data_IF_351474087537
#
_entry.id   IF_351474087537
#
_cell.length_a   1.000
_cell.length_b   1.000
_cell.length_c   1.000
_cell.angle_alpha   90.00
_cell.angle_beta   90.00
_cell.angle_gamma   90.00
#
_symmetry.space_group_name_H-M   'P 1'
#
loop_
_entity.id
_entity.type
_entity.pdbx_description
1 polymer ?
#
# COMPACT_ATOMS: atom_id res chain seq x y z
N UNK A 1 -62.27 -30.00 -19.14
CA UNK A 1 -62.81 -29.74 -17.69
C UNK A 1 -63.50 -29.73 -17.18
N UNK A 2 -63.23 -29.86 -15.52
CA UNK A 2 -62.47 -30.64 -14.40
C UNK A 2 -63.37 -31.47 -13.85
N UNK A 3 -62.91 -32.17 -12.92
CA UNK A 3 -62.92 -32.11 -11.83
C UNK A 3 -61.23 -32.43 -10.91
N UNK A 4 -60.94 -31.51 -10.23
CA UNK A 4 -60.35 -31.17 -9.05
C UNK A 4 -59.93 -31.90 -8.59
N UNK A 5 -58.24 -31.79 -8.25
CA UNK A 5 -57.32 -32.71 -7.60
C UNK A 5 -57.64 -32.40 -6.03
N UNK A 6 -57.47 -33.94 -4.98
CA UNK A 6 -57.14 -33.28 -3.72
C UNK A 6 -55.81 -34.34 -3.65
N UNK A 7 -54.54 -33.28 -2.67
CA UNK A 7 -53.77 -33.59 -2.04
C UNK A 7 -53.15 -34.47 -1.32
N UNK A 8 -52.79 -35.68 -1.73
CA UNK A 8 -52.18 -36.48 -0.64
C UNK A 8 -50.47 -36.30 -1.00
N UNK A 9 -50.37 -36.15 0.60
CA UNK A 9 -48.87 -36.20 1.29
C UNK A 9 -48.67 -37.70 1.32
N UNK A 10 -47.04 -38.14 0.99
CA UNK A 10 -46.41 -38.79 1.30
C UNK A 10 -45.10 -38.13 1.87
N UNK A 11 -45.13 -38.35 2.94
CA UNK A 11 -43.52 -38.39 3.82
C UNK A 11 -42.45 -38.75 3.49
N UNK A 12 -41.25 -37.97 3.41
CA UNK A 12 -40.01 -38.72 3.08
C UNK A 12 -38.98 -38.76 4.49
N UNK A 13 -39.03 -40.12 5.50
CA UNK A 13 -38.68 -40.27 6.42
C UNK A 13 -36.99 -39.42 6.50
N UNK A 14 -36.63 -38.84 7.54
CA UNK A 14 -35.71 -38.32 8.08
C UNK A 14 -34.47 -39.64 8.42
N UNK A 15 -32.99 -39.80 7.58
CA UNK A 15 -32.06 -39.83 8.45
C UNK A 15 -30.91 -38.69 8.64
N UNK A 16 -31.07 -38.04 9.61
CA UNK A 16 -29.79 -37.41 10.25
C UNK A 16 -28.82 -38.15 10.39
N UNK A 17 -27.47 -36.98 10.11
CA UNK A 17 -26.22 -36.99 10.68
C UNK A 17 -25.86 -35.87 11.09
N UNK A 18 -25.48 -35.60 12.40
CA UNK A 18 -25.44 -34.37 13.22
C UNK A 18 -24.22 -33.46 12.75
N UNK A 19 -23.99 -32.13 12.26
CA UNK A 19 -23.24 -31.12 12.23
C UNK A 19 -24.03 -29.83 12.95
N UNK A 20 -23.17 -30.05 14.49
CA UNK A 20 -23.94 -28.85 15.15
C UNK A 20 -23.27 -26.91 14.83
N UNK A 21 -24.25 -26.75 14.31
CA UNK A 21 -24.09 -25.07 13.76
C UNK A 21 -23.63 -24.36 15.32
N UNK A 22 -21.94 -24.72 15.11
CA UNK A 22 -21.45 -23.50 15.86
C UNK A 22 -20.99 -22.45 15.48
N UNK A 23 -21.97 -21.30 15.80
CA UNK A 23 -21.89 -19.98 15.40
C UNK A 23 -20.64 -19.45 16.22
N UNK A 24 -19.69 -19.02 15.39
CA UNK A 24 -18.62 -18.27 15.74
C UNK A 24 -19.02 -16.93 16.38
N UNK A 25 -18.90 -16.51 17.79
CA UNK A 25 -18.96 -15.60 18.54
C UNK A 25 -17.98 -14.55 18.33
N UNK A 26 -17.95 -13.42 17.62
CA UNK A 26 -16.89 -12.39 17.45
C UNK A 26 -16.30 -11.93 18.89
N UNK A 27 -15.17 -13.33 19.64
CA UNK A 27 -14.69 -12.76 20.87
C UNK A 27 -13.70 -11.64 20.61
N UNK A 28 -14.60 -10.71 21.13
CA UNK A 28 -13.40 -9.81 22.47
C UNK A 28 -12.04 -9.58 22.10
N UNK A 29 -11.24 -8.25 22.01
CA UNK A 29 -9.78 -7.94 22.24
C UNK A 29 -8.94 -8.84 22.94
N UNK A 30 -8.01 -9.27 22.26
CA UNK A 30 -6.95 -9.90 22.47
C UNK A 30 -6.21 -8.88 22.77
N UNK A 31 -6.18 -8.96 23.95
CA UNK A 31 -4.73 -7.91 24.41
C UNK A 31 -3.67 -8.24 24.54
N UNK A 32 -3.43 -6.97 23.39
CA UNK A 32 -2.18 -6.58 22.59
C UNK A 32 -0.49 -6.82 23.14
N UNK A 33 -0.45 -8.19 24.32
CA UNK A 33 0.68 -8.63 24.19
C UNK A 33 1.73 -7.74 22.93
N UNK A 34 2.42 -6.51 23.73
CA UNK A 34 3.61 -5.93 22.44
C UNK A 34 4.58 -7.27 21.56
N UNK A 35 4.09 -7.61 20.56
CA UNK A 35 4.74 -8.73 20.21
C UNK A 35 6.25 -8.18 19.63
N UNK A 36 7.15 -8.24 19.79
CA UNK A 36 8.93 -8.19 19.47
C UNK A 36 8.82 -7.90 18.47
N UNK A 37 9.16 -6.33 18.04
CA UNK A 37 9.58 -6.05 16.62
C UNK A 37 10.22 -6.73 15.82
N UNK A 38 10.21 -7.06 14.67
CA UNK A 38 10.66 -8.03 13.37
C UNK A 38 11.85 -7.69 13.27
N UNK A 39 13.15 -8.44 13.23
CA UNK A 39 14.63 -8.54 12.80
C UNK A 39 14.78 -7.35 11.37
N UNK A 40 15.77 -6.59 11.91
CA UNK A 40 16.28 -5.71 10.91
C UNK A 40 16.59 -6.63 9.44
N UNK A 41 15.83 -5.76 8.27
CA UNK A 41 16.12 -6.38 7.08
C UNK A 41 17.26 -6.30 6.97
N UNK A 42 17.76 -7.66 5.70
CA UNK A 42 19.45 -7.85 4.94
C UNK A 42 19.55 -6.96 4.04
N UNK A 43 20.61 -6.70 3.61
CA UNK A 43 21.09 -5.87 2.58
C UNK A 43 20.50 -6.54 1.08
N UNK A 44 20.74 -7.75 1.26
CA UNK A 44 20.04 -7.99 -0.11
C UNK A 44 18.92 -9.52 0.36
N UNK A 45 17.95 -10.39 -0.29
CA UNK A 45 17.05 -10.89 0.18
C UNK A 45 15.68 -11.07 -1.15
N UNK A 46 15.56 -11.80 -0.65
CA UNK A 46 14.05 -12.07 -1.55
C UNK A 46 13.03 -12.71 -0.58
N UNK A 47 11.38 -11.88 -0.62
CA UNK A 47 10.54 -12.01 0.35
C UNK A 47 9.45 -12.67 -0.60
N UNK A 48 8.69 -13.95 -0.18
CA UNK A 48 7.08 -13.49 -0.56
C UNK A 48 6.04 -12.55 -0.10
N UNK A 49 5.29 -11.92 -1.50
CA UNK A 49 4.32 -10.83 -1.01
C UNK A 49 3.14 -11.55 -0.42
N UNK A 50 2.61 -11.98 0.44
CA UNK A 50 1.59 -12.66 0.68
C UNK A 50 0.55 -11.93 1.08
N UNK A 51 0.96 -10.57 1.49
CA UNK A 51 -0.25 -9.58 1.80
C UNK A 51 -0.80 -9.39 0.51
N UNK A 52 -0.09 -9.84 -0.89
CA UNK A 52 -0.72 -9.29 -2.33
C UNK A 52 -1.46 -10.33 -2.92
N UNK A 53 -2.44 -10.37 -4.16
CA UNK A 53 -2.83 -10.86 -4.83
C UNK A 53 -2.62 -11.10 -6.41
N UNK A 54 -2.82 -11.84 -7.13
CA UNK A 54 -3.00 -11.70 -8.48
C UNK A 54 -4.24 -12.37 -8.80
N UNK A 55 -4.91 -11.43 -10.07
CA UNK A 55 -5.71 -11.14 -11.08
C UNK A 55 -5.30 -11.74 -12.56
N UNK A 56 -5.97 -12.43 -12.97
CA UNK A 56 -5.71 -12.60 -14.56
C UNK A 56 -6.72 -11.69 -15.42
N UNK A 57 -6.43 -11.23 -16.52
CA UNK A 57 -7.15 -10.39 -17.15
C UNK A 57 -6.52 -10.92 -18.77
N UNK A 58 -7.56 -11.53 -19.67
CA UNK A 58 -7.16 -12.08 -20.53
C UNK A 58 -8.02 -12.11 -21.59
N UNK A 59 -7.73 -11.52 -23.43
CA UNK A 59 -8.56 -11.61 -24.45
C UNK A 59 -8.08 -10.33 -25.35
N UNK A 60 -8.95 -10.39 -26.41
CA UNK A 60 -8.48 -8.91 -27.44
C UNK A 60 -8.72 -7.69 -26.70
N UNK A 61 -9.42 -7.62 -26.33
CA UNK A 61 -10.09 -6.16 -25.33
C UNK A 61 -9.03 -5.58 -24.59
N UNK A 62 -8.28 -6.86 -23.98
CA UNK A 62 -7.67 -6.30 -22.66
C UNK A 62 -6.56 -4.83 -22.88
N UNK A 63 -6.03 -4.80 -23.65
CA UNK A 63 -5.09 -3.80 -23.62
C UNK A 63 -5.74 -2.31 -23.37
N UNK A 64 -6.95 -2.00 -24.42
CA UNK A 64 -7.88 -0.89 -24.52
C UNK A 64 -8.75 -0.83 -23.34
N UNK A 65 -9.29 -1.93 -22.60
CA UNK A 65 -9.89 -1.86 -21.28
C UNK A 65 -9.00 -1.61 -20.21
N UNK A 66 -7.70 -1.84 -19.76
CA UNK A 66 -6.61 -1.53 -19.35
C UNK A 66 -6.42 -0.14 -19.20
N UNK A 67 -6.33 0.46 -20.46
CA UNK A 67 -5.29 1.70 -21.12
C UNK A 67 -7.09 2.97 -20.61
N UNK A 68 -7.99 2.39 -20.18
CA UNK A 68 -8.88 3.19 -20.26
C UNK A 68 -9.48 3.45 -18.93
N UNK A 69 -8.97 2.46 -18.06
CA UNK A 69 -9.29 2.88 -16.27
C UNK A 69 -7.90 2.27 -15.84
N UNK A 70 -6.74 2.60 -15.81
CA UNK A 70 -5.47 2.98 -15.24
C UNK A 70 -4.84 4.15 -15.31
N UNK A 71 -4.15 4.42 -14.63
CA UNK A 71 -3.45 5.51 -14.27
C UNK A 71 -2.50 5.74 -15.38
N UNK A 72 -1.65 4.47 -15.79
CA UNK A 72 0.00 4.35 -16.26
C UNK A 72 -0.73 3.94 -17.86
N UNK A 73 0.49 4.25 -18.40
CA UNK A 73 0.06 3.72 -20.23
C UNK A 73 0.30 2.10 -20.43
N UNK A 74 -0.99 1.60 -21.08
CA UNK A 74 -1.03 0.17 -21.01
C UNK A 74 -0.97 0.46 -22.87
N UNK A 75 0.27 -0.28 -23.56
CA UNK A 75 0.43 -0.54 -25.06
C UNK A 75 0.31 -1.63 -25.14
N UNK A 76 0.37 -2.45 -26.65
CA UNK A 76 0.51 -3.61 -26.69
C UNK A 76 1.75 -3.73 -26.78
N UNK A 77 2.46 -5.02 -26.94
CA UNK A 77 4.32 -5.51 -26.76
C UNK A 77 4.92 -5.24 -25.51
N UNK A 78 3.89 -4.62 -24.79
CA UNK A 78 4.81 -4.32 -23.12
C UNK A 78 5.23 -6.07 -22.94
N UNK A 79 6.55 -6.34 -22.19
CA UNK A 79 7.45 -7.42 -21.80
C UNK A 79 7.39 -7.31 -20.64
N UNK A 80 7.75 -6.10 -19.79
CA UNK A 80 7.22 -5.58 -18.17
C UNK A 80 6.76 -4.84 -18.13
N UNK A 81 6.04 -5.59 -16.57
CA UNK A 81 5.11 -4.60 -15.59
C UNK A 81 5.75 -3.79 -15.17
N UNK A 82 4.75 -2.78 -14.82
CA UNK A 82 4.54 -1.42 -14.28
C UNK A 82 3.59 -1.52 -13.19
N UNK A 83 4.06 0.31 -12.50
CA UNK A 83 3.47 0.33 -11.42
C UNK A 83 2.06 0.87 -11.59
N UNK A 84 0.82 0.89 -10.83
CA UNK A 84 -0.30 2.02 -11.40
C UNK A 84 -1.16 2.33 -10.25
N UNK A 85 -2.32 2.85 -10.76
CA UNK A 85 -3.71 2.60 -9.90
C UNK A 85 -4.76 2.42 -10.59
N UNK A 86 -6.03 2.04 -10.32
CA UNK A 86 -7.00 2.48 -10.12
C UNK A 86 -7.87 3.36 -9.46
N UNK A 87 -8.25 4.49 -10.24
CA UNK A 87 -8.93 5.63 -9.61
C UNK A 87 -10.66 5.72 -9.51
N UNK A 88 -11.00 6.44 -8.61
CA UNK A 88 -12.56 6.94 -8.51
C UNK A 88 -12.64 7.64 -9.49
N UNK A 89 -14.47 7.85 -10.10
CA UNK A 89 -14.50 9.15 -11.08
C UNK A 89 -14.31 10.37 -10.57
N UNK A 90 -14.14 10.07 -9.39
CA UNK A 90 -13.68 11.80 -8.69
C UNK A 90 -12.25 11.71 -8.49
N UNK A 91 -11.37 11.06 -9.14
CA UNK A 91 -9.96 10.72 -9.05
C UNK A 91 -9.51 10.44 -6.86
N UNK A 92 -10.12 9.62 -6.72
CA UNK A 92 -9.38 9.30 -5.79
C UNK A 92 -8.78 7.50 -6.06
N UNK A 93 -7.62 7.15 -4.93
CA UNK A 93 -7.15 5.84 -5.20
C UNK A 93 -8.18 5.23 -4.79
N UNK A 94 -8.41 4.46 -5.67
CA UNK A 94 -9.41 3.07 -5.28
C UNK A 94 -7.81 1.66 -4.83
N UNK A 95 -7.47 1.50 -6.04
CA UNK A 95 -5.93 0.59 -5.53
C UNK A 95 -4.89 0.86 -6.22
N UNK A 96 -3.73 0.57 -5.55
CA UNK A 96 -2.26 0.54 -5.99
C UNK A 96 -2.32 -0.80 -6.64
N UNK A 97 -1.11 -0.53 -7.70
CA UNK A 97 -1.14 -2.33 -8.51
C UNK A 97 0.27 -2.38 -9.27
N UNK A 98 0.45 -3.29 -9.12
CA UNK A 98 1.23 -3.97 -10.74
C UNK A 98 0.02 -4.28 -11.55
N UNK A 99 1.03 -4.20 -12.53
CA UNK A 99 -0.14 -4.68 -14.01
C UNK A 99 1.29 -5.35 -14.78
N UNK A 100 1.24 -6.59 -14.93
CA UNK A 100 2.09 -7.17 -15.92
C UNK A 100 1.92 -8.21 -17.10
N UNK A 101 2.45 -7.48 -18.23
CA UNK A 101 1.96 -8.36 -19.31
C UNK A 101 2.64 -10.01 -19.29
N UNK A 102 1.87 -10.93 -19.73
CA UNK A 102 1.59 -12.37 -19.26
C UNK A 102 1.59 -12.98 -20.59
N UNK A 103 1.74 -12.46 -21.91
CA UNK A 103 1.26 -12.94 -23.03
C UNK A 103 2.46 -13.58 -23.45
N UNK A 104 3.34 -13.58 -22.97
CA UNK A 104 5.23 -14.07 -23.43
C UNK A 104 5.46 -15.27 -22.29
N UNK A 105 4.66 -15.39 -21.56
CA UNK A 105 4.93 -16.54 -20.63
C UNK A 105 3.88 -17.86 -21.00
N UNK A 106 4.69 -19.22 -21.32
CA UNK A 106 4.17 -19.99 -21.36
C UNK A 106 3.49 -20.75 -20.68
N UNK A 107 3.59 -20.79 -19.04
CA UNK A 107 3.30 -21.04 -18.17
C UNK A 107 2.09 -20.08 -17.86
N UNK A 108 1.88 -19.33 -17.88
CA UNK A 108 0.56 -18.73 -17.91
C UNK A 108 -0.50 -19.08 -18.90
N UNK A 109 0.02 -19.16 -20.23
CA UNK A 109 -0.75 -19.45 -21.08
C UNK A 109 -1.28 -21.50 -20.97
N UNK A 110 -0.16 -22.20 -19.94
CA UNK A 110 -1.30 -23.23 -19.54
C UNK A 110 -1.96 -22.94 -18.74
N UNK A 111 -1.75 -22.30 -17.62
CA UNK A 111 -2.43 -22.22 -16.42
C UNK A 111 -4.07 -21.35 -16.79
N UNK A 112 -4.12 -20.92 -18.18
CA UNK A 112 -5.50 -20.55 -18.87
C UNK A 112 -6.46 -21.83 -19.11
N UNK A 113 -7.97 -21.95 -18.46
CA UNK A 113 -9.11 -22.83 -18.41
C UNK A 113 -9.20 -23.15 -20.11
N UNK A 114 -9.64 -24.37 -20.32
CA UNK A 114 -9.57 -24.69 -21.74
C UNK A 114 -10.89 -24.00 -22.51
N UNK A 115 -12.23 -23.74 -21.67
CA UNK A 115 -13.14 -22.51 -22.11
C UNK A 115 -12.55 -21.39 -22.16
N UNK A 116 -11.66 -20.67 -21.71
CA UNK A 116 -11.24 -19.13 -22.28
C UNK A 116 -10.15 -19.83 -23.17
N UNK A 117 -9.24 -20.49 -22.95
CA UNK A 117 -8.72 -20.49 -24.77
C UNK A 117 -9.88 -20.70 -25.55
N UNK A 118 -10.68 -21.63 -25.72
CA UNK A 118 -11.37 -22.45 -26.58
C UNK A 118 -12.22 -20.62 -27.06
N UNK A 119 -12.81 -19.66 -26.30
CA UNK A 119 -13.28 -18.48 -26.85
C UNK A 119 -12.25 -17.43 -27.37
N UNK A 120 -11.21 -17.23 -27.56
CA UNK A 120 -10.70 -15.83 -26.92
C UNK A 120 -9.24 -16.73 -28.21
N UNK A 121 -8.69 -17.96 -28.20
CA UNK A 121 -7.41 -18.31 -28.51
C UNK A 121 -6.42 -18.53 -27.35
N UNK A 122 -5.31 -18.89 -27.91
CA UNK A 122 -3.91 -18.85 -27.08
C UNK A 122 -3.57 -17.34 -27.00
N UNK A 123 -2.61 -16.86 -26.05
CA UNK A 123 -2.49 -15.60 -26.04
C UNK A 123 -1.42 -15.71 -26.98
N UNK A 124 -1.47 -14.41 -27.35
CA UNK A 124 -0.50 -13.90 -28.46
C UNK A 124 -0.63 -12.47 -28.81
N UNK A 125 -0.33 -11.51 -29.66
CA UNK A 125 -0.41 -9.90 -29.25
C UNK A 125 -1.73 -9.68 -29.65
N UNK A 126 -2.01 -10.17 -30.21
CA UNK A 126 -3.91 -9.94 -30.83
C UNK A 126 -4.72 -10.63 -29.61
N UNK A 127 -4.32 -11.47 -28.47
CA UNK A 127 -4.98 -11.61 -27.43
C UNK A 127 -4.14 -11.29 -25.92
N UNK A 128 -4.07 -10.38 -26.27
CA UNK A 128 -3.34 -9.54 -25.15
C UNK A 128 -3.61 -10.25 -23.41
N UNK A 129 -2.58 -10.52 -22.80
CA UNK A 129 -3.03 -11.07 -21.42
C UNK A 129 -2.05 -10.67 -20.45
N UNK A 130 -2.76 -10.05 -19.23
CA UNK A 130 -2.01 -9.39 -18.08
C UNK A 130 -2.53 -10.38 -16.85
N UNK A 131 -1.52 -10.19 -15.99
CA UNK A 131 -1.69 -10.37 -14.76
C UNK A 131 -1.99 -8.77 -13.56
N UNK A 132 -3.09 -8.47 -12.99
CA UNK A 132 -3.30 -7.62 -11.71
C UNK A 132 -2.35 -8.26 -10.74
N UNK A 133 -1.57 -7.21 -9.79
CA UNK A 133 -1.34 -7.35 -8.55
C UNK A 133 -1.82 -6.27 -7.82
N UNK A 134 -2.37 -6.42 -6.29
CA UNK A 134 -3.56 -5.76 -5.84
C UNK A 134 -3.15 -6.45 -4.26
N UNK A 135 -3.92 -5.40 -3.40
CA UNK A 135 -3.80 -5.69 -1.93
C UNK A 135 -5.09 -7.09 -1.71
N UNK A 136 -3.85 -7.98 -0.84
CA UNK A 136 -5.08 -9.56 -0.63
C UNK A 136 -6.59 -8.99 -0.10
N UNK A 137 -6.77 -8.06 0.67
CA UNK A 137 -7.87 -7.97 1.53
C UNK A 137 -8.58 -6.91 0.36
N UNK A 138 -8.28 -6.56 -0.99
CA UNK A 138 -9.24 -5.69 -1.61
C UNK A 138 -9.26 -6.44 -2.84
N UNK A 139 -8.74 -7.63 -3.02
CA UNK A 139 -8.96 -8.20 -4.67
C UNK A 139 -9.94 -8.45 -4.60
N UNK A 140 -10.91 -8.94 -4.11
CA UNK A 140 -12.51 -9.01 -4.70
C UNK A 140 -13.44 -8.01 -4.73
N UNK A 141 -12.70 -6.79 -4.16
CA UNK A 141 -13.64 -5.11 -4.40
C UNK A 141 -12.67 -5.09 -5.96
N UNK A 142 -11.99 -5.10 -6.16
CA UNK A 142 -11.32 -5.09 -7.12
C UNK A 142 -11.93 -5.81 -8.42
N UNK A 143 -11.87 -6.75 -8.28
CA UNK A 143 -12.53 -7.77 -9.21
C UNK A 143 -14.04 -7.60 -9.56
N UNK A 144 -14.91 -7.18 -9.02
CA UNK A 144 -16.20 -6.71 -8.62
C UNK A 144 -16.17 -5.59 -9.53
N UNK A 145 -15.12 -4.49 -9.24
CA UNK A 145 -15.07 -3.28 -9.90
C UNK A 145 -14.72 -3.44 -11.36
N UNK A 146 -13.79 -4.21 -11.65
CA UNK A 146 -13.08 -4.49 -13.24
C UNK A 146 -14.37 -5.20 -13.74
N UNK A 147 -15.39 -6.25 -13.17
CA UNK A 147 -16.27 -6.84 -13.99
C UNK A 147 -17.29 -5.52 -14.35
N UNK A 148 -17.78 -4.69 -13.58
CA UNK A 148 -18.78 -3.55 -13.87
C UNK A 148 -18.14 -2.74 -15.05
N UNK A 149 -17.23 -2.37 -15.55
CA UNK A 149 -16.43 -1.65 -16.29
C UNK A 149 -16.04 -2.44 -17.52
N UNK A 150 -16.49 -4.09 -17.50
CA UNK A 150 -16.12 -4.78 -18.45
C UNK A 150 -17.18 -4.25 -19.85
N UNK A 151 -17.92 -3.45 -19.76
CA UNK A 151 -19.14 -3.32 -20.56
C UNK A 151 -18.68 -4.05 -22.27
N UNK A 152 -19.25 -5.27 -22.29
CA UNK A 152 -18.93 -5.83 -24.00
C UNK A 152 -17.42 -5.83 -24.14
N UNK A 153 -16.67 -5.75 -23.96
CA UNK A 153 -15.21 -6.13 -23.55
C UNK A 153 -14.78 -7.35 -24.00
N UNK A 154 -14.64 -7.99 -24.93
CA UNK A 154 -14.45 -9.58 -24.81
C UNK A 154 -12.55 -9.76 -24.09
N UNK A 155 -12.99 -9.66 -23.16
CA UNK A 155 -11.77 -10.20 -21.86
C UNK A 155 -12.81 -11.14 -20.95
N UNK A 156 -11.38 -12.03 -20.08
CA UNK A 156 -11.86 -12.63 -18.92
C UNK A 156 -10.99 -11.92 -17.62
N UNK A 157 -11.94 -11.91 -16.60
CA UNK A 157 -11.04 -11.79 -15.38
C UNK A 157 -11.04 -12.56 -14.65
N UNK A 158 -10.36 -12.68 -13.50
CA UNK A 158 -10.29 -14.33 -12.36
C UNK A 158 -9.23 -13.66 -11.59
N UNK A 159 -9.42 -14.51 -10.26
CA UNK A 159 -8.66 -14.66 -9.34
C UNK A 159 -7.71 -15.91 -9.79
N UNK A 160 -6.71 -15.46 -9.73
CA UNK A 160 -5.28 -16.82 -9.19
C UNK A 160 -5.11 -17.28 -8.32
N UNK A 161 -4.91 -18.68 -8.26
CA UNK A 161 -4.91 -19.56 -7.20
C UNK A 161 -3.67 -19.54 -6.44
N UNK A 162 -3.47 -18.76 -5.20
CA UNK A 162 -2.57 -18.74 -4.50
C UNK A 162 -1.40 -19.73 -4.25
N UNK A 163 -2.20 -21.08 -4.23
CA UNK A 163 -1.16 -22.04 -4.62
C UNK A 163 -0.63 -22.44 -5.93
N UNK A 164 -0.87 -22.07 -6.58
CA UNK A 164 -0.36 -22.31 -8.26
C UNK A 164 0.53 -20.83 -8.43
N UNK A 165 0.10 -19.65 -7.97
CA UNK A 165 1.10 -18.86 -8.29
C UNK A 165 1.46 -17.88 -6.85
N UNK A 166 2.83 -17.62 -7.28
CA UNK A 166 3.20 -16.78 -5.97
C UNK A 166 4.11 -15.37 -6.53
N UNK A 167 3.97 -14.49 -6.05
CA UNK A 167 4.61 -13.39 -5.99
C UNK A 167 5.26 -12.98 -4.81
N UNK A 168 6.76 -12.57 -5.57
CA UNK A 168 7.82 -12.39 -4.61
C UNK A 168 8.89 -11.46 -4.84
N UNK A 169 9.08 -10.59 -3.96
CA UNK A 169 9.88 -9.00 -4.32
C UNK A 169 11.50 -10.23 -3.82
N UNK A 170 12.21 -9.15 -5.00
CA UNK A 170 14.05 -9.87 -4.88
C UNK A 170 14.63 -8.56 -4.69
N UNK A 171 15.39 -8.30 -3.99
CA UNK A 171 16.28 -7.18 -4.18
C UNK A 171 17.82 -7.41 -3.61
N UNK A 172 18.50 -6.11 -4.20
CA UNK A 172 20.12 -6.50 -3.68
C UNK A 172 20.27 -4.64 -3.64
N UNK A 173 21.45 -4.57 -2.43
CA UNK A 173 21.53 -3.03 -2.07
C UNK A 173 22.47 -2.53 -2.95
N UNK A 174 23.70 -3.66 -3.56
CA UNK A 174 24.65 -3.24 -4.17
C UNK A 174 24.09 -2.99 -5.62
N UNK A 175 23.02 -3.44 -6.08
CA UNK A 175 22.70 -3.42 -7.43
C UNK A 175 22.21 -2.06 -7.95
N UNK A 176 22.92 -1.73 -8.83
CA UNK A 176 22.53 -0.16 -9.34
C UNK A 176 20.84 -0.30 -9.59
N UNK A 177 20.50 1.20 -9.14
CA UNK A 177 19.12 1.76 -9.15
C UNK A 177 19.11 2.34 -10.60
N UNK A 178 18.11 1.82 -11.16
CA UNK A 178 17.62 2.76 -12.84
C UNK A 178 16.51 3.28 -12.75
N UNK A 179 16.62 5.17 -12.33
CA UNK A 179 16.01 5.75 -12.48
C UNK A 179 14.40 5.47 -13.54
N UNK A 180 13.43 5.98 -13.02
CA UNK A 180 11.90 6.19 -13.89
C UNK A 180 12.33 6.61 -15.35
N UNK A 181 13.25 7.68 -15.57
CA UNK A 181 13.46 8.42 -16.60
C UNK A 181 14.81 7.82 -17.40
N UNK A 182 14.93 6.60 -16.94
CA UNK A 182 16.41 6.18 -17.76
C UNK A 182 15.32 5.10 -19.25
N UNK A 183 15.74 5.92 -20.44
CA UNK A 183 15.40 5.28 -21.80
C UNK A 183 15.43 3.50 -21.46
N UNK A 184 15.94 3.19 -20.52
CA UNK A 184 16.18 1.70 -20.06
C UNK A 184 14.82 0.74 -19.94
N UNK A 185 13.88 1.64 -19.84
CA UNK A 185 12.36 1.17 -19.52
C UNK A 185 12.03 0.28 -21.02
N UNK A 186 12.25 0.98 -21.97
CA UNK A 186 12.78 0.88 -23.61
C UNK A 186 13.34 -0.35 -23.87
N UNK A 187 14.21 -0.59 -23.50
CA UNK A 187 15.26 -1.49 -23.92
C UNK A 187 14.52 -2.76 -23.07
N UNK A 188 15.20 -4.08 -24.10
CA UNK A 188 14.43 -5.55 -23.78
C UNK A 188 15.18 -5.35 -22.35
N UNK A 189 14.32 -5.92 -21.52
CA UNK A 189 14.94 -6.23 -19.89
C UNK A 189 15.86 -6.83 -20.04
N UNK A 190 17.27 -7.24 -19.21
CA UNK A 190 18.00 -8.15 -18.91
C UNK A 190 16.79 -9.10 -18.42
N UNK A 191 17.06 -10.28 -18.66
CA UNK A 191 16.33 -11.30 -18.23
C UNK A 191 16.05 -10.85 -16.40
N UNK A 192 14.83 -11.48 -16.15
CA UNK A 192 13.95 -10.85 -15.00
C UNK A 192 14.96 -11.81 -13.47
N UNK A 193 15.02 -12.95 -14.30
CA UNK A 193 15.58 -14.46 -13.80
C UNK A 193 16.97 -14.42 -15.03
N UNK A 194 18.34 -14.75 -14.76
CA UNK A 194 18.79 -15.02 -15.77
C UNK A 194 18.65 -16.62 -16.34
N UNK A 195 18.31 -16.48 -17.70
CA UNK A 195 18.23 -18.32 -18.12
C UNK A 195 16.61 -18.32 -18.38
N UNK A 196 15.49 -17.53 -17.73
CA UNK A 196 14.23 -17.62 -18.34
C UNK A 196 13.86 -16.72 -18.40
N UNK A 197 13.76 -16.10 -19.85
CA UNK A 197 13.36 -15.06 -20.44
C UNK A 197 11.70 -14.72 -20.54
N UNK A 198 11.08 -15.88 -20.40
CA UNK A 198 9.80 -16.06 -19.77
C UNK A 198 9.00 -15.54 -18.78
N UNK A 199 10.04 -15.03 -17.71
CA UNK A 199 9.60 -15.18 -16.35
C UNK A 199 8.41 -13.44 -16.54
N UNK A 200 7.18 -13.25 -15.56
CA UNK A 200 6.50 -12.42 -15.75
C UNK A 200 7.26 -11.66 -14.01
N UNK A 201 7.41 -10.47 -14.33
CA UNK A 201 7.98 -9.58 -13.61
C UNK A 201 7.89 -8.11 -14.01
N UNK A 202 8.61 -7.18 -13.72
CA UNK A 202 9.33 -6.16 -13.36
C UNK A 202 10.26 -5.46 -12.35
N UNK A 203 10.90 -4.70 -12.77
CA UNK A 203 12.19 -3.70 -12.14
C UNK A 203 11.04 -3.06 -11.36
N UNK A 204 10.92 -3.10 -9.42
CA UNK A 204 10.31 -2.15 -8.83
C UNK A 204 10.90 -0.81 -8.93
N UNK A 205 10.82 -0.03 -9.81
CA UNK A 205 11.34 1.48 -9.66
C UNK A 205 11.01 2.35 -8.72
N UNK A 206 9.69 2.08 -8.20
CA UNK A 206 9.05 3.19 -7.13
C UNK A 206 10.16 4.01 -6.40
N UNK A 207 11.64 3.06 -5.97
CA UNK A 207 12.07 3.66 -5.28
C UNK A 207 13.66 3.34 -5.19
N UNK A 208 14.37 4.03 -4.67
CA UNK A 208 15.77 3.31 -5.11
C UNK A 208 16.03 2.26 -4.24
N UNK A 209 16.52 1.45 -4.96
CA UNK A 209 17.11 -0.02 -4.47
C UNK A 209 15.89 -1.05 -3.79
N UNK A 210 14.63 -0.85 -4.53
CA UNK A 210 13.16 -1.69 -4.30
C UNK A 210 13.72 -2.98 -4.93
N UNK A 211 14.41 -3.09 -5.90
CA UNK A 211 15.31 -4.24 -6.41
C UNK A 211 13.97 -4.82 -7.45
N UNK A 212 13.20 -5.75 -7.95
CA UNK A 212 12.15 -6.34 -8.61
C UNK A 212 11.17 -7.31 -7.74
N UNK A 213 10.01 -7.24 -8.64
CA UNK A 213 8.81 -8.06 -8.51
C UNK A 213 8.88 -9.06 -9.73
N UNK A 214 8.39 -10.29 -9.17
CA UNK A 214 8.65 -11.78 -10.06
C UNK A 214 7.32 -12.07 -9.61
N UNK A 215 6.81 -12.88 -10.83
CA UNK A 215 5.06 -13.47 -10.51
C UNK A 215 5.98 -14.92 -11.01
N UNK A 216 5.67 -16.13 -10.33
CA UNK A 216 6.27 -17.18 -10.58
C UNK A 216 5.40 -18.44 -10.48
N UNK A 217 5.27 -19.55 -11.00
CA UNK A 217 3.98 -20.44 -11.25
C UNK A 217 4.78 -21.09 -9.62
N UNK A 218 3.91 -22.02 -9.42
CA UNK A 218 4.42 -23.07 -8.20
C UNK A 218 5.28 -23.42 -8.56
N UNK A 219 5.74 -24.33 -9.63
CA UNK A 219 6.82 -25.20 -10.28
C UNK A 219 8.14 -24.44 -10.07
N UNK A 220 8.06 -23.16 -10.42
CA UNK A 220 8.90 -22.53 -10.71
C UNK A 220 10.02 -22.26 -9.53
N UNK A 221 11.83 -23.07 -9.23
CA UNK A 221 12.70 -23.26 -8.48
C UNK A 221 13.23 -21.58 -8.51
N UNK A 222 13.15 -21.06 -7.18
CA UNK A 222 14.00 -20.32 -6.88
C UNK A 222 15.61 -20.50 -6.71
N UNK A 223 16.00 -21.61 -6.88
CA UNK A 223 17.56 -21.86 -6.49
C UNK A 223 18.62 -21.27 -7.34
N UNK A 224 18.46 -20.69 -8.40
CA UNK A 224 18.76 -20.02 -8.96
C UNK A 224 19.37 -18.74 -8.42
N UNK A 225 18.58 -17.67 -7.81
CA UNK A 225 18.64 -16.72 -6.26
C UNK A 225 19.32 -17.11 -5.35
N UNK A 226 19.06 -18.27 -5.25
CA UNK A 226 19.63 -18.57 -3.71
C UNK A 226 21.33 -19.49 -3.73
N UNK A 227 21.41 -19.73 -4.86
CA UNK A 227 22.81 -20.18 -4.85
C UNK A 227 23.67 -18.73 -5.33
N UNK A 228 23.34 -18.02 -5.97
CA UNK A 228 23.56 -16.30 -6.49
C UNK A 228 23.71 -15.46 -4.69
N UNK A 229 23.73 -16.28 -3.40
CA UNK A 229 23.20 -15.77 -2.15
C UNK A 229 22.52 -14.58 -2.06
N UNK A 230 21.30 -14.56 -2.53
CA UNK A 230 20.18 -13.74 -2.42
C UNK A 230 19.66 -14.81 -1.29
N UNK A 231 19.73 -14.27 -0.19
CA UNK A 231 18.82 -15.47 1.06
C UNK A 231 17.08 -14.83 1.08
N UNK A 232 16.77 -16.12 1.34
CA UNK A 232 14.81 -15.45 1.87
C UNK A 232 15.20 -14.70 2.91
N UNK A 233 14.07 -13.84 3.12
CA UNK A 233 13.53 -12.94 4.12
C UNK A 233 12.36 -13.12 4.78
N UNK A 234 11.63 -12.66 5.49
CA UNK A 234 10.75 -12.79 6.18
C UNK A 234 9.35 -11.96 5.57
N UNK A 235 7.96 -11.69 5.37
CA UNK A 235 7.61 -10.17 4.85
C UNK A 235 7.55 -9.12 5.48
N UNK A 236 8.28 -9.18 7.12
CA UNK A 236 8.36 -7.91 7.92
C UNK A 236 9.23 -7.33 7.32
N UNK A 237 10.36 -7.82 6.48
CA UNK A 237 11.62 -7.46 6.08
C UNK A 237 11.48 -6.58 5.14
N UNK A 238 10.27 -7.01 4.21
CA UNK A 238 10.31 -6.30 2.89
C UNK A 238 9.72 -5.03 2.95
N UNK A 239 8.60 -5.45 4.22
CA UNK A 239 7.70 -4.01 4.52
C UNK A 239 8.42 -2.59 5.37
N UNK A 240 9.67 -3.25 6.31
CA UNK A 240 10.59 -2.26 6.81
C UNK A 240 11.24 -1.50 5.79
N UNK A 241 11.95 -2.77 5.03
CA UNK A 241 12.27 -1.67 3.51
C UNK A 241 11.61 -0.76 2.94
N UNK A 242 10.42 -0.82 2.89
CA UNK A 242 9.77 0.36 1.80
C UNK A 242 9.07 0.95 2.97
N UNK A 243 9.01 0.91 4.28
CA UNK A 243 8.73 2.19 4.93
C UNK A 243 9.59 2.83 5.24
N UNK A 244 11.09 2.55 5.29
CA UNK A 244 12.47 3.39 5.45
C UNK A 244 12.71 4.19 3.77
N UNK A 245 12.07 3.59 2.89
CA UNK A 245 12.03 4.70 1.64
C UNK A 245 11.29 5.11 1.34
N UNK A 246 10.33 5.57 1.97
CA UNK A 246 9.03 6.11 2.20
C UNK A 246 8.02 5.86 0.99
N UNK A 247 8.43 4.37 0.34
CA UNK A 247 7.18 3.86 -0.24
C UNK A 247 6.04 3.22 0.55
N UNK A 248 4.92 3.80 0.21
CA UNK A 248 3.56 3.28 0.72
C UNK A 248 2.68 1.70 -0.77
N UNK A 249 2.27 0.98 0.23
CA UNK A 249 1.54 0.27 -0.60
C UNK A 249 0.30 -0.79 0.06
N UNK A 250 -0.58 -0.82 -0.49
CA UNK A 250 -2.04 -1.35 -0.45
C UNK A 250 -2.95 -0.58 0.87
N UNK A 251 -4.11 -0.86 1.19
CA UNK A 251 -5.17 -0.16 1.77
C UNK A 251 -4.81 0.76 2.78
N UNK A 252 -4.04 -0.13 3.75
CA UNK A 252 -3.42 0.63 5.36
C UNK A 252 -2.64 2.09 5.01
N UNK A 253 -1.72 1.95 3.71
CA UNK A 253 -1.10 3.31 3.47
C UNK A 253 -1.85 4.01 2.19
N UNK A 254 -2.50 3.24 1.59
CA UNK A 254 -3.21 4.20 0.45
C UNK A 254 -4.43 3.91 0.75
N UNK A 255 -5.17 4.77 1.55
CA UNK A 255 -6.81 4.50 1.79
C UNK A 255 -7.71 4.93 0.86
N UNK A 256 -8.40 3.57 0.08
CA UNK A 256 -9.20 3.50 -0.83
C UNK A 256 -10.22 4.61 -0.33
N UNK A 257 -10.63 5.20 -1.88
CA UNK A 257 -11.59 6.50 -1.75
C UNK A 257 -10.90 7.29 -1.49
N UNK A 258 -10.38 7.83 -0.40
CA UNK A 258 -9.69 8.78 -0.11
C UNK A 258 -8.11 9.80 -0.22
N UNK A 259 -7.65 8.81 -0.32
CA UNK A 259 -6.35 9.07 -1.07
C UNK A 259 -6.02 9.42 -2.23
N UNK A 260 -5.24 10.63 -2.60
CA UNK A 260 -5.05 11.47 -3.68
C UNK A 260 -3.74 11.17 -4.13
N UNK A 261 -3.96 10.19 -5.80
CA UNK A 261 -2.37 9.63 -6.23
C UNK A 261 -1.05 10.59 -6.35
N UNK A 262 -1.15 11.62 -6.28
CA UNK A 262 -0.46 12.51 -6.11
C UNK A 262 -0.14 12.86 -4.56
N UNK A 263 -0.91 13.10 -3.86
CA UNK A 263 -0.50 12.81 -2.06
C UNK A 263 0.19 11.95 -2.09
N UNK A 264 -0.22 10.39 -2.61
CA UNK A 264 0.50 9.02 -2.36
C UNK A 264 2.09 8.58 -2.92
N UNK A 265 2.58 9.94 -3.69
CA UNK A 265 3.68 9.94 -4.34
C UNK A 265 3.60 8.96 -5.89
N UNK A 266 1.96 8.70 -6.26
CA UNK A 266 2.28 8.03 -7.56
C UNK A 266 2.52 8.80 -8.94
N UNK A 267 2.55 9.63 -9.13
CA UNK A 267 3.98 10.84 -9.56
C UNK A 267 5.42 10.38 -9.65
N UNK A 268 5.47 10.31 -8.56
CA UNK A 268 7.57 10.44 -8.37
C UNK A 268 7.58 8.90 -8.45
N UNK A 269 6.66 7.87 -8.23
CA UNK A 269 6.78 6.34 -8.58
C UNK A 269 6.41 6.18 -9.88
N UNK A 270 6.36 6.87 -10.42
CA UNK A 270 5.91 6.99 -12.36
C UNK A 270 4.74 5.39 -12.38
N UNK A 271 3.57 5.84 -11.50
CA UNK A 271 2.09 5.32 -11.10
C UNK A 271 1.37 5.88 -11.63
N UNK A 272 1.35 6.98 -12.43
CA UNK A 272 0.70 7.90 -13.23
C UNK A 272 1.52 8.63 -14.54
N UNK A 273 0.80 8.24 -16.38
CA UNK A 273 1.99 8.88 -16.87
C UNK A 273 0.49 10.02 -17.35
N UNK A 274 1.03 11.23 -17.27
CA UNK A 274 0.39 12.82 -17.77
C UNK A 274 0.42 13.19 -19.34
N UNK A 275 1.38 11.99 -20.36
CA UNK A 275 1.01 12.03 -22.11
C UNK A 275 0.12 10.98 -21.96
N UNK A 276 -0.34 9.86 -21.16
CA UNK A 276 -1.68 9.41 -22.04
C UNK A 276 -2.61 9.77 -22.25
N UNK A 277 -3.77 9.19 -22.98
CA UNK A 277 -5.02 9.49 -23.11
C UNK A 277 -6.27 9.37 -21.97
N UNK A 278 -7.61 9.19 -22.11
CA UNK A 278 -8.73 9.75 -21.47
C UNK A 278 -8.43 8.15 -20.30
N UNK A 279 -8.64 8.35 -18.93
CA UNK A 279 -8.61 7.31 -18.13
C UNK A 279 -9.48 7.79 -17.03
N UNK A 280 -10.41 6.79 -16.57
CA UNK A 280 -11.07 7.50 -15.42
C UNK A 280 -10.88 7.79 -13.98
N UNK A 281 -11.11 8.83 -13.91
CA UNK A 281 -10.66 9.88 -13.01
C UNK A 281 -9.57 10.93 -13.22
N UNK A 282 -9.43 10.93 -14.25
CA UNK A 282 -8.20 11.64 -15.03
C UNK A 282 -8.00 12.90 -14.49
N UNK A 283 -9.63 13.90 -14.46
CA UNK A 283 -9.51 15.45 -14.41
C UNK A 283 -8.81 15.91 -13.13
N UNK A 284 -8.89 15.25 -12.16
CA UNK A 284 -8.33 16.23 -10.96
C UNK A 284 -7.25 15.67 -10.45
N UNK A 285 -6.39 14.58 -11.27
CA UNK A 285 -5.26 14.16 -11.29
C UNK A 285 -4.55 14.89 -12.13
N UNK A 286 -5.13 15.52 -13.55
CA UNK A 286 -4.29 16.30 -14.41
C UNK A 286 -4.51 17.61 -13.66
N UNK A 287 -5.66 17.84 -13.26
CA UNK A 287 -5.60 19.49 -13.16
C UNK A 287 -4.58 19.96 -11.80
N UNK A 288 -4.64 18.96 -10.29
CA UNK A 288 -3.14 18.89 -9.52
C UNK A 288 -2.15 19.17 -9.98
N UNK A 289 -1.80 18.39 -11.21
CA UNK A 289 -0.46 17.84 -11.42
C UNK A 289 -0.19 19.31 -12.28
N UNK A 290 -0.63 20.15 -13.15
CA UNK A 290 -0.58 21.50 -13.96
C UNK A 290 -0.77 22.71 -12.69
N UNK A 291 -1.24 22.46 -11.79
CA UNK A 291 -1.60 23.97 -10.54
C UNK A 291 -0.25 23.82 -9.91
N UNK A 292 0.59 22.72 -9.60
CA UNK A 292 1.65 23.11 -9.32
C UNK A 292 2.42 22.46 -7.51
N UNK A 293 1.71 22.59 -6.84
CA UNK A 293 1.69 22.58 -5.71
C UNK A 293 1.05 21.45 -4.87
N UNK A 294 1.56 20.39 -4.62
CA UNK A 294 1.57 19.11 -3.72
C UNK A 294 1.77 19.20 -2.63
N UNK A 295 0.66 19.93 -1.97
CA UNK A 295 1.38 20.15 0.31
C UNK A 295 1.40 19.63 0.87
N UNK A 296 0.63 18.10 0.82
CA UNK A 296 0.59 16.95 1.47
C UNK A 296 1.07 15.42 0.68
N UNK A 297 2.11 14.86 1.14
CA UNK A 297 2.82 13.72 0.56
C UNK A 297 2.43 13.12 1.95
N UNK A 298 3.10 11.28 1.47
CA UNK A 298 2.99 9.94 2.19
C UNK A 298 4.83 10.70 2.36
N UNK A 299 5.09 10.63 3.76
CA UNK A 299 6.27 10.41 3.99
C UNK A 299 6.55 8.97 5.10
N UNK A 300 8.39 8.97 4.76
CA UNK A 300 8.63 7.91 6.10
C UNK A 300 8.63 8.94 7.28
N UNK A 301 7.89 8.61 8.37
CA UNK A 301 7.93 8.75 10.00
C UNK A 301 8.64 8.00 10.88
N UNK A 302 9.13 8.41 11.94
CA UNK A 302 10.39 7.18 13.14
C UNK A 302 8.65 7.68 14.65
N UNK A 303 8.71 6.96 15.01
CA UNK A 303 8.03 7.21 16.32
C UNK A 303 8.84 7.15 17.56
N UNK A 304 9.34 7.77 18.50
CA UNK A 304 10.21 8.17 19.60
C UNK A 304 9.19 8.28 21.02
N UNK A 305 10.02 7.92 21.79
CA UNK A 305 9.54 8.07 23.04
C UNK A 305 10.55 9.78 23.62
N UNK A 306 10.02 10.59 24.85
CA UNK A 306 10.49 11.30 24.82
C UNK A 306 12.27 10.96 26.00
N UNK A 307 11.89 9.61 26.39
CA UNK A 307 12.97 9.23 27.47
C UNK A 307 14.36 8.75 26.31
N UNK A 308 13.88 8.09 25.09
CA UNK A 308 14.41 7.24 24.11
C UNK A 308 15.81 8.27 23.41
N UNK A 309 15.05 9.63 22.74
CA UNK A 309 15.40 10.95 22.24
C UNK A 309 16.19 12.07 23.34
N UNK A 310 16.48 11.83 24.38
CA UNK A 310 16.96 12.19 25.42
C UNK A 310 18.33 11.28 25.75
N UNK A 311 18.25 9.79 26.00
CA UNK A 311 19.57 8.71 25.61
C UNK A 311 20.36 9.27 24.41
N UNK A 312 19.32 9.43 23.57
CA UNK A 312 20.27 9.18 22.02
C UNK A 312 21.27 11.26 21.86
N UNK A 313 20.68 11.94 22.89
CA UNK A 313 21.82 13.25 23.13
C UNK A 313 23.05 12.89 23.73
N UNK A 314 23.80 12.78 23.38
CA UNK A 314 25.20 12.82 23.80
C UNK A 314 25.48 13.92 25.10
N UNK A 315 24.87 14.48 25.36
CA UNK A 315 25.14 15.98 26.03
C UNK A 315 23.96 16.33 27.16
N UNK A 316 24.57 16.03 28.18
CA UNK A 316 24.05 16.46 29.78
C UNK A 316 23.52 17.57 29.76
N UNK A 317 22.17 18.27 29.01
CA UNK A 317 21.94 19.72 29.55
C UNK A 317 21.50 19.48 31.04
N UNK A 318 21.33 20.00 32.16
CA UNK A 318 20.94 20.12 32.87
C UNK A 318 19.63 20.88 33.36
N UNK A 319 18.64 20.51 33.89
CA UNK A 319 17.69 20.83 34.20
C UNK A 319 16.61 20.75 32.87
N UNK A 320 16.81 20.10 31.89
CA UNK A 320 15.61 20.33 30.98
C UNK A 320 14.12 19.52 31.28
N UNK A 321 13.35 20.65 31.94
CA UNK A 321 11.89 19.73 31.39
C UNK A 321 11.33 18.74 30.05
N UNK A 322 10.56 17.93 30.63
CA UNK A 322 9.97 16.82 29.73
C UNK A 322 9.48 17.80 28.35
N UNK A 323 9.58 19.02 27.83
CA UNK A 323 8.98 19.58 26.80
C UNK A 323 10.46 19.86 26.03
N UNK A 324 11.50 19.52 26.75
CA UNK A 324 12.68 20.29 25.25
C UNK A 324 13.97 18.93 25.02
N UNK A 325 12.80 17.60 24.84
CA UNK A 325 13.56 16.81 24.01
C UNK A 325 13.68 17.06 22.08
N UNK A 326 14.68 16.85 21.64
CA UNK A 326 15.11 17.26 20.46
C UNK A 326 15.04 16.10 19.55
N UNK A 327 13.99 16.44 18.60
CA UNK A 327 13.74 15.62 17.34
C UNK A 327 15.07 14.43 16.89
N UNK A 328 14.81 13.16 16.90
CA UNK A 328 15.64 12.81 16.45
C UNK A 328 15.83 12.98 14.91
N UNK A 329 17.54 13.02 14.06
CA UNK A 329 18.39 13.73 12.41
C UNK A 329 17.93 12.82 11.73
N UNK A 330 17.87 11.20 11.93
CA UNK A 330 17.94 10.70 11.25
C UNK A 330 16.62 9.16 11.36
N UNK A 331 16.57 9.03 10.32
CA UNK A 331 15.27 7.65 9.92
C UNK A 331 15.99 6.12 9.83
N UNK A 332 15.71 5.62 11.44
CA UNK A 332 16.36 4.38 11.02
C UNK A 332 15.29 3.41 11.92
N UNK A 333 15.07 1.60 11.68
CA UNK A 333 14.81 1.11 12.23
C UNK A 333 15.42 0.80 13.15
N UNK A 334 14.92 0.52 14.19
CA UNK A 334 15.22 -0.51 15.61
C UNK A 334 14.83 -1.60 16.14
N UNK A 335 15.08 -2.56 16.41
CA UNK A 335 14.34 -3.59 16.70
C UNK A 335 14.12 -4.13 17.84
N UNK A 336 15.03 -3.32 18.82
CA UNK A 336 14.88 -3.62 20.23
C UNK A 336 14.11 -2.11 21.11
N UNK A 337 13.62 -1.36 20.12
CA UNK A 337 12.70 -0.44 20.40
C UNK A 337 11.98 -0.53 20.68
N UNK A 338 10.68 0.04 21.77
CA UNK A 338 9.50 -0.83 21.99
C UNK A 338 8.52 -0.36 20.48
N UNK A 339 7.70 -1.20 20.22
CA UNK A 339 6.82 -1.45 19.03
C UNK A 339 5.51 -0.23 19.18
N UNK A 340 5.62 1.17 19.35
CA UNK A 340 5.07 2.16 19.28
C UNK A 340 4.22 1.72 18.09
N UNK A 341 4.46 2.11 16.92
CA UNK A 341 3.80 1.72 16.11
C UNK A 341 2.81 0.70 15.85
N UNK A 342 2.77 -0.47 16.29
CA UNK A 342 1.62 -1.46 16.70
C UNK A 342 0.23 -0.90 17.74
N UNK A 343 0.58 -0.13 18.51
CA UNK A 343 -0.70 0.99 19.36
C UNK A 343 -1.08 2.43 18.62
N UNK A 344 -0.34 2.48 17.69
CA UNK A 344 -0.62 4.01 16.73
C UNK A 344 -1.81 3.86 15.90
N UNK A 345 -3.00 4.25 16.30
CA UNK A 345 -4.25 4.38 15.79
C UNK A 345 -4.09 4.27 14.26
N UNK A 346 -4.53 3.60 13.04
CA UNK A 346 -4.96 4.25 11.60
C UNK A 346 -5.14 5.38 11.61
N UNK A 347 -4.93 6.36 11.01
CA UNK A 347 -5.59 7.68 10.58
C UNK A 347 -5.39 8.54 11.36
N UNK A 348 -5.05 8.34 12.98
CA UNK A 348 -4.27 9.67 13.88
C UNK A 348 -3.98 10.45 13.45
N UNK A 349 -4.69 11.47 14.28
CA UNK A 349 -3.64 12.97 13.48
C UNK A 349 -2.79 13.30 14.32
N UNK A 350 -1.57 13.65 13.49
CA UNK A 350 -0.75 14.12 13.80
C UNK A 350 -0.73 16.14 14.32
N UNK A 351 -0.49 16.36 15.95
CA UNK A 351 0.16 17.54 15.88
C UNK A 351 1.13 17.81 16.22
N UNK A 352 1.01 19.27 16.54
CA UNK A 352 2.02 19.91 16.91
C UNK A 352 2.47 19.84 18.06
N UNK A 353 3.26 19.25 18.72
CA UNK A 353 3.67 19.09 20.13
C UNK A 353 3.20 20.03 21.03
N UNK A 354 3.50 21.32 20.85
CA UNK A 354 3.09 22.70 21.98
C UNK A 354 2.00 22.90 21.55
N UNK A 355 1.29 22.30 20.55
CA UNK A 355 -0.58 22.64 20.08
C UNK A 355 -1.11 21.91 21.28
N UNK A 356 -2.36 22.59 22.23
CA UNK A 356 -3.40 21.60 22.75
C UNK A 356 -4.55 21.69 21.54
N UNK A 357 -4.82 22.25 20.37
CA UNK A 357 -5.77 22.54 19.72
C UNK A 357 -4.83 22.87 18.27
N UNK A 358 -5.91 23.01 17.36
CA UNK A 358 -4.92 23.56 15.77
C UNK A 358 -5.25 22.40 14.48
N UNK A 359 -4.79 23.00 13.86
CA UNK A 359 -4.70 22.25 12.39
C UNK A 359 -4.14 20.97 12.52
N UNK A 360 -4.31 19.96 12.64
CA UNK A 360 -3.42 18.63 11.84
C UNK A 360 -2.13 18.92 10.92
N UNK A 361 -1.09 18.75 11.44
CA UNK A 361 0.22 18.67 10.43
C UNK A 361 0.52 17.04 9.76
N UNK A 362 -0.41 16.82 9.93
CA UNK A 362 -0.09 15.10 9.30
C UNK A 362 -1.40 13.81 9.84
N UNK A 363 -1.52 12.87 8.65
CA UNK A 363 -2.31 11.40 9.35
C UNK A 363 -1.01 10.63 9.75
N UNK A 364 -0.97 9.84 10.60
CA UNK A 364 -0.10 8.19 10.40
C UNK A 364 -1.09 7.57 10.00
N UNK A 365 -0.38 6.75 9.14
CA UNK A 365 -1.08 5.21 8.09
C UNK A 365 -0.42 4.33 8.61
N UNK A 366 0.51 3.93 8.44
CA UNK A 366 0.63 2.63 8.97
C UNK A 366 2.04 2.47 9.35
N UNK A 367 2.43 1.39 10.31
CA UNK A 367 4.15 1.10 10.85
C UNK A 367 4.49 -0.03 11.61
N UNK A 368 5.73 -0.46 11.69
CA UNK A 368 6.41 -1.93 12.29
C UNK A 368 7.19 -1.05 13.22
N UNK A 369 7.37 -1.39 14.38
CA UNK A 369 8.16 -1.39 15.29
C UNK A 369 8.13 0.48 15.89
N UNK A 370 9.23 0.74 15.49
CA UNK A 370 9.61 2.43 15.66
C UNK A 370 8.88 3.10 14.47
N UNK A 371 8.92 2.67 13.09
CA UNK A 371 8.61 3.47 11.64
C UNK A 371 7.71 3.44 11.15
N UNK A 372 7.13 4.05 10.33
CA UNK A 372 5.75 4.10 9.52
C UNK A 372 6.12 4.63 8.36
N UNK A 373 4.89 5.33 7.88
CA UNK A 373 4.11 6.16 7.05
C UNK A 373 2.95 7.03 7.87
N UNK A 374 2.96 8.47 7.02
CA UNK A 374 2.43 9.52 7.64
C UNK A 374 1.85 9.97 6.39
N UNK A 375 0.91 10.52 6.32
CA UNK A 375 0.40 11.76 5.33
C UNK A 375 0.82 13.69 5.97
N UNK A 376 1.83 14.09 5.20
CA UNK A 376 2.45 14.50 5.90
C UNK A 376 1.78 15.94 5.41
N UNK A 377 1.62 17.05 5.69
CA UNK A 377 1.66 18.31 5.39
C UNK A 377 3.24 19.00 5.30
N UNK A 378 3.45 19.15 4.01
CA UNK A 378 5.02 18.83 3.68
C UNK A 378 5.92 19.94 4.41
N UNK A 379 5.29 21.31 4.37
CA UNK A 379 5.81 22.74 4.72
C UNK A 379 5.82 22.47 6.05
N UNK A 380 4.31 21.93 6.93
CA UNK A 380 4.62 22.32 8.20
C UNK A 380 5.96 21.42 9.21
N UNK A 381 5.85 20.00 8.52
CA UNK A 381 6.28 18.65 8.82
C UNK A 381 7.97 18.63 8.50
N UNK A 382 8.44 19.04 7.30
CA UNK A 382 9.94 19.10 6.64
C UNK A 382 10.53 20.45 6.36
N UNK A 383 11.58 20.32 5.72
CA UNK A 383 12.18 21.63 5.00
C UNK A 383 12.28 21.64 3.93
N UNK A 384 11.19 20.98 3.05
CA UNK A 384 11.05 21.52 2.11
C UNK A 384 9.93 22.86 1.80
N UNK A 385 10.06 23.25 1.10
CA UNK A 385 9.64 25.08 0.48
C UNK A 385 9.15 24.67 -0.77
N UNK A 386 7.80 24.60 -0.74
CA UNK A 386 6.82 24.55 -1.92
C UNK A 386 6.20 25.59 -2.52
N UNK A 387 6.07 26.74 -1.87
CA UNK A 387 5.55 27.90 -2.18
C UNK A 387 6.15 28.94 -1.73
N UNK A 388 5.92 30.36 -2.46
CA UNK A 388 6.78 31.36 -2.36
C UNK A 388 6.73 32.10 -0.75
N UNK A 389 5.82 31.65 -0.03
CA UNK A 389 5.48 31.82 1.27
C UNK A 389 6.55 31.35 2.34
N UNK A 390 7.29 30.53 1.73
CA UNK A 390 8.26 30.10 2.66
C UNK A 390 7.89 28.75 3.58
N UNK A 391 8.99 28.19 4.37
CA UNK A 391 8.74 27.41 5.79
C UNK A 391 8.74 27.69 6.88
N UNK A 392 7.55 27.66 7.44
CA UNK A 392 8.09 28.05 9.28
C UNK A 392 8.13 26.69 9.68
N UNK A 393 8.88 25.81 9.42
CA UNK A 393 9.60 24.79 9.99
C UNK A 393 11.04 25.05 10.51
N UNK A 394 11.31 24.40 11.67
CA UNK A 394 12.53 24.41 12.12
C UNK A 394 12.93 23.02 12.53
N UNK A 395 14.07 22.60 12.78
CA UNK A 395 14.71 21.14 12.94
C UNK A 395 14.33 20.85 14.43
N UNK A 396 13.73 21.74 15.44
CA UNK A 396 13.31 21.04 16.84
C UNK A 396 11.92 21.05 17.04
N UNK A 397 11.42 21.50 15.40
CA UNK A 397 10.04 20.98 15.75
C UNK A 397 9.77 19.71 15.79
N UNK A 398 8.83 19.55 16.95
CA UNK A 398 8.50 18.09 17.48
C UNK A 398 7.29 18.21 17.11
N UNK A 399 6.61 16.68 16.47
CA UNK A 399 5.04 16.52 16.44
C UNK A 399 4.75 15.50 17.09
N UNK A 400 3.39 15.19 17.30
CA UNK A 400 3.32 14.25 18.59
C UNK A 400 1.81 13.40 18.13
N UNK A 401 1.75 12.14 18.10
CA UNK A 401 0.29 11.37 18.24
C UNK A 401 -0.48 11.05 19.33
N UNK A 402 -1.36 10.46 19.65
CA UNK A 402 -2.14 10.17 20.98
C UNK A 402 -2.10 8.72 20.36
N UNK A 403 -1.78 8.02 21.43
CA UNK A 403 -2.13 6.29 21.45
C UNK A 403 -3.59 5.71 22.72
N UNK A 404 -4.01 5.27 22.51
CA UNK A 404 -4.64 4.74 23.39
C UNK A 404 -3.73 4.12 24.90
N UNK A 405 -3.92 4.20 26.47
CA UNK A 405 -3.79 3.67 27.09
C UNK A 405 -4.25 2.07 27.04
N UNK A 406 -3.08 1.83 27.71
CA UNK A 406 -3.39 0.16 28.03
C UNK A 406 -4.27 -0.04 29.25
N UNK A 407 -4.73 1.27 29.89
CA UNK A 407 -5.74 0.98 31.07
C UNK A 407 -7.04 0.72 30.82
N UNK A 408 -7.34 1.22 29.87
CA UNK A 408 -8.64 1.46 29.45
C UNK A 408 -9.69 -0.04 29.16
N UNK A 409 -8.82 -0.97 29.46
CA UNK A 409 -9.77 -2.37 28.96
C UNK A 409 -10.38 -3.18 30.46
N UNK A 410 -10.98 -2.89 31.52
CA UNK A 410 -10.86 -3.32 32.39
C UNK A 410 -12.19 -2.42 33.28
N UNK A 411 -13.43 -2.57 33.14
CA UNK A 411 -14.60 -1.84 33.84
C UNK A 411 -15.50 -1.44 33.31
N UNK A 412 -16.56 -2.19 33.40
CA UNK A 412 -18.46 -1.87 32.89
C UNK A 412 -19.22 -3.13 32.63
N UNK A 413 -18.85 -4.58 32.81
CA UNK A 413 -19.88 -5.27 32.41
C UNK A 413 -21.18 -5.29 33.58
N UNK A 414 -22.19 -4.45 33.26
CA UNK A 414 -22.97 -4.32 34.12
C UNK A 414 -24.50 -3.81 33.16
N UNK A 415 -25.74 -4.83 33.31
CA UNK A 415 -26.55 -4.80 32.65
C UNK A 415 -27.73 -3.76 32.69
N UNK A 416 -28.67 -3.31 31.80
CA UNK A 416 -29.55 -2.39 31.99
C UNK A 416 -30.26 -2.17 30.39
N UNK A 417 -31.74 -3.04 30.54
CA UNK A 417 -32.17 -2.50 29.21
C UNK A 417 -33.09 -1.17 29.10
N UNK A 418 -33.98 -1.13 27.85
CA UNK A 418 -34.54 0.09 27.90
C UNK A 418 -34.34 1.01 26.60
N UNK A 419 -35.23 1.67 25.91
CA UNK A 419 -35.52 2.22 24.84
C UNK A 419 -35.64 3.85 25.37
N UNK A 420 -35.35 4.64 23.87
CA UNK A 420 -35.59 5.36 23.74
C UNK A 420 -34.66 7.12 23.95
N UNK A 421 -34.88 7.60 22.83
CA UNK A 421 -34.57 9.18 22.41
C UNK A 421 -33.43 10.02 21.75
N UNK A 422 -33.19 10.83 21.38
CA UNK A 422 -32.22 11.10 20.57
C UNK A 422 -31.98 12.82 21.05
N UNK A 423 -31.23 13.01 21.96
CA UNK A 423 -30.69 14.64 22.49
C UNK A 423 -29.94 14.16 23.69
N UNK A 424 -28.67 13.91 23.19
CA UNK A 424 -27.43 14.08 24.24
C UNK A 424 -26.12 14.62 23.77
N UNK A 425 -25.60 15.40 23.06
CA UNK A 425 -24.29 15.61 22.39
C UNK A 425 -23.89 16.49 22.91
N UNK A 426 -23.32 15.86 24.23
CA UNK A 426 -22.34 16.88 25.05
C UNK A 426 -21.17 16.34 25.93
N UNK A 427 -20.07 16.86 25.35
CA UNK A 427 -18.48 16.56 26.32
C UNK A 427 -18.00 14.93 26.74
N UNK A 428 -17.71 14.49 25.20
CA UNK A 428 -16.89 13.49 25.89
C UNK A 428 -15.43 13.73 26.56
N UNK A 429 -15.23 13.71 27.69
CA UNK A 429 -14.00 13.71 28.35
C UNK A 429 -13.01 12.95 27.69
N UNK A 430 -12.09 13.37 27.77
CA UNK A 430 -10.42 12.43 26.63
C UNK A 430 -10.40 11.79 27.97
N UNK A 431 -10.75 10.39 27.81
CA UNK A 431 -9.91 9.17 28.46
C UNK A 431 -8.40 9.46 28.16
N UNK A 432 -7.61 9.39 28.74
CA UNK A 432 -5.69 9.63 28.98
C UNK A 432 -5.24 8.82 27.75
N UNK A 433 -5.21 9.18 27.17
CA UNK A 433 -4.45 8.31 26.01
C UNK A 433 -2.69 8.87 26.24
N UNK A 434 -1.83 8.31 25.88
CA UNK A 434 -0.33 8.10 26.33
C UNK A 434 0.07 9.13 24.79
N UNK A 435 1.33 9.75 24.85
CA UNK A 435 1.55 10.76 24.10
C UNK A 435 3.15 10.52 22.99
N UNK A 436 2.98 9.58 21.68
CA UNK A 436 4.07 9.67 20.99
C UNK A 436 4.54 10.26 20.61
N UNK A 437 5.83 11.14 20.66
CA UNK A 437 6.39 11.61 19.57
C UNK A 437 6.46 11.09 18.24
N UNK A 438 6.64 11.96 16.90
CA UNK A 438 6.97 11.65 15.62
C UNK A 438 7.70 12.30 14.48
N UNK A 439 8.56 12.16 14.28
CA UNK A 439 9.23 12.61 13.16
C UNK A 439 9.11 12.50 11.63
N UNK A 440 8.63 13.09 11.04
CA UNK A 440 8.78 12.97 9.30
C UNK A 440 10.18 13.03 8.23
N UNK A 441 10.57 12.62 7.66
CA UNK A 441 11.56 12.42 6.69
C UNK A 441 11.33 12.38 5.74
N UNK A 442 12.32 13.27 4.74
CA UNK A 442 11.95 13.05 3.06
C UNK A 442 13.03 12.34 2.61
N UNK A 443 12.99 11.46 1.99
CA UNK A 443 14.22 10.36 1.45
C UNK A 443 14.66 11.33 0.47
N UNK A 444 15.85 11.48 -0.65
CA UNK A 444 16.56 12.15 -1.54
C UNK A 444 15.77 11.86 -2.88
N UNK A 445 15.23 10.55 -3.07
CA UNK A 445 14.57 10.46 -4.19
C UNK A 445 13.32 10.85 -4.11
N UNK A 446 12.59 11.73 -2.91
CA UNK A 446 11.79 12.32 -3.27
C UNK A 446 12.21 13.80 -3.10
N UNK A 447 13.62 14.26 -2.51
CA UNK A 447 13.73 15.95 -2.57
C UNK A 447 14.35 16.50 -3.76
N UNK A 448 14.80 15.01 -4.61
CA UNK A 448 15.45 15.43 -5.64
C UNK A 448 14.05 15.85 -7.11
N UNK A 449 12.85 15.05 -6.75
CA UNK A 449 11.58 14.90 -7.81
C UNK A 449 10.06 16.58 -7.35
N UNK A 450 10.68 17.20 -6.20
CA UNK A 450 9.54 17.84 -5.82
C UNK A 450 10.56 19.37 -6.52
N UNK A 451 9.41 19.73 -7.57
CA UNK A 451 9.77 21.35 -8.31
C UNK A 451 9.88 22.28 -7.11
N UNK A 452 10.96 22.47 -6.78
CA UNK A 452 11.13 24.13 -6.31
C UNK A 452 10.98 24.84 -7.10
N UNK A 453 9.66 25.65 -6.95
CA UNK A 453 9.38 27.11 -7.32
C UNK A 453 10.86 27.42 -7.02
N UNK A 454 11.41 28.20 -8.28
CA UNK A 454 12.52 29.26 -7.75
C UNK A 454 11.79 30.64 -8.11
N UNK A 455 11.82 31.28 -7.05
CA UNK A 455 11.04 32.94 -6.75
C UNK A 455 11.26 33.20 -7.86
N UNK A 456 10.14 33.49 -8.48
CA UNK A 456 10.54 34.78 -9.94
C UNK A 456 11.51 35.73 -9.67
N UNK A 457 12.66 35.76 -10.56
CA UNK A 457 13.58 36.90 -10.63
C UNK A 457 12.64 37.99 -11.44
N UNK A 458 12.31 38.99 -10.58
CA UNK A 458 11.41 39.80 -11.74
C UNK A 458 12.52 40.76 -12.36
N UNK A 459 12.25 40.77 -13.53
CA UNK A 459 13.18 41.51 -14.36
C UNK A 459 12.52 43.31 -14.40
#
# INVERSE_FOLDING_TARGET
>A
MPPRIPKVAISVASHGCPCRFAGRNLSTAASATLEAAPPAPPPTGLAQLTHRRLLSLYGPDSTHYLQGITTANVRPGLTSGFYSAFLSAQGRVLNDVFIYPSSHSPAFAAALPDSVVAKYGAPSPDTPAYIIEVDAAEADRLLKHLKRYKLRAKLDIRLLNPEAWSLWSVWDEQSPWTPHASPALDAPEPDLLPGRPDTIGTHDARAPGMGRRLVLPATASLDALLQRGVPRAPLAAYTIRRMLRGVPEGQAEVPREAALPLEANLDFMAGVDFRKGCYVGQELTIRTHHTGVVRKRVLPALLYSAAAAAAASSSPASGADAAHVLPPRELHYDPAAPALAAVAPHGADIMPARARRGRSAGKWLAGVGNIGLALCRVEMMTDLVLTAEGSRWSADDAFKLTVPSAAAGAEGDESGGGGASRAARETVQTAGGEEVLVRAFVPDWVRNQVKVKKPNARV
#
